data_IF_023309111575
#
_entry.id   IF_023309111575
#
_cell.length_a   1.000
_cell.length_b   1.000
_cell.length_c   1.000
_cell.angle_alpha   90.00
_cell.angle_beta   90.00
_cell.angle_gamma   90.00
#
_symmetry.space_group_name_H-M   'P 1'
#
loop_
_entity.id
_entity.type
_entity.pdbx_description
1 polymer ?
#
# COMPACT_ATOMS: atom_id res chain seq x y z
N UNK A 1 -7.29 32.22 41.16
CA UNK A 1 -7.87 32.25 40.13
C UNK A 1 -7.56 31.57 39.22
N UNK A 2 -6.04 32.38 38.35
CA UNK A 2 -5.72 31.74 37.11
C UNK A 2 -5.01 31.01 37.15
N UNK A 3 -4.27 30.36 37.98
CA UNK A 3 -3.29 28.97 37.58
C UNK A 3 -3.37 27.89 37.74
N UNK A 4 -5.06 27.66 37.94
CA UNK A 4 -5.58 26.57 37.82
C UNK A 4 -6.12 26.72 35.88
N UNK A 5 -6.62 27.35 36.05
CA UNK A 5 -6.70 28.05 34.32
C UNK A 5 -5.68 27.48 33.50
N UNK A 6 -4.66 28.43 33.87
CA UNK A 6 -3.68 27.95 32.94
C UNK A 6 -3.21 26.19 33.36
N UNK A 7 -3.49 25.87 33.75
CA UNK A 7 -2.69 24.51 33.95
C UNK A 7 -3.85 23.23 33.19
N UNK A 8 -5.38 23.70 33.12
CA UNK A 8 -6.02 23.03 32.60
C UNK A 8 -6.07 23.40 31.16
N UNK A 9 -5.68 24.06 30.32
CA UNK A 9 -5.75 24.58 29.07
C UNK A 9 -4.44 24.17 28.83
N UNK A 10 -3.16 23.83 29.64
CA UNK A 10 -1.86 23.37 29.29
C UNK A 10 -2.09 21.93 28.98
N UNK A 11 -2.98 21.24 29.84
CA UNK A 11 -3.55 19.46 30.03
C UNK A 11 -4.14 19.59 28.46
N UNK A 12 -5.26 20.17 28.43
CA UNK A 12 -6.19 20.14 27.45
C UNK A 12 -5.44 20.10 25.68
N UNK A 13 -4.50 21.14 25.88
CA UNK A 13 -3.46 21.80 24.65
C UNK A 13 -2.80 20.27 24.80
N UNK A 14 -1.97 19.93 25.53
CA UNK A 14 -1.20 18.03 25.45
C UNK A 14 -1.99 17.19 25.20
N UNK A 15 -3.27 17.24 25.58
CA UNK A 15 -4.07 15.47 25.30
C UNK A 15 -4.66 16.13 23.86
N UNK A 16 -4.83 17.44 23.49
CA UNK A 16 -5.00 17.81 21.65
C UNK A 16 -4.11 17.57 21.12
N UNK A 17 -2.94 17.73 21.03
CA UNK A 17 -1.66 17.03 20.31
C UNK A 17 -1.18 16.10 20.95
N UNK A 18 -1.70 15.47 21.43
CA UNK A 18 -1.22 13.83 21.76
C UNK A 18 -2.38 12.88 20.51
N UNK A 19 -3.43 13.72 20.61
CA UNK A 19 -4.62 13.00 19.88
C UNK A 19 -4.84 13.06 18.39
N UNK A 20 -4.18 14.15 17.67
CA UNK A 20 -3.65 14.41 16.69
C UNK A 20 -2.70 13.56 15.87
N UNK A 21 -1.55 13.12 17.02
CA UNK A 21 -0.73 12.51 16.56
C UNK A 21 -1.02 11.06 15.93
N UNK A 22 -2.10 10.27 16.40
CA UNK A 22 -2.60 9.12 16.59
C UNK A 22 -3.39 8.50 15.44
N UNK A 23 -3.33 9.39 14.41
CA UNK A 23 -3.90 8.50 12.75
C UNK A 23 -2.79 7.37 12.41
N UNK A 24 -3.26 6.22 13.41
CA UNK A 24 -2.50 5.67 12.70
C UNK A 24 -2.70 4.60 11.49
N UNK A 25 -3.38 5.64 9.95
CA UNK A 25 -3.95 5.12 9.24
C UNK A 25 -2.17 5.24 8.17
N UNK A 26 -1.90 3.89 7.40
CA UNK A 26 -0.79 3.90 6.59
C UNK A 26 -1.23 4.95 5.02
N UNK A 27 -0.19 4.98 4.20
CA UNK A 27 -0.29 5.44 2.74
C UNK A 27 -1.57 4.58 2.12
N UNK A 28 -1.41 3.28 1.78
CA UNK A 28 -2.45 2.37 1.34
C UNK A 28 -3.76 2.43 1.93
N UNK A 29 -3.77 2.68 2.79
CA UNK A 29 -5.01 2.38 3.75
C UNK A 29 -5.78 4.14 3.11
N UNK A 30 -5.14 5.18 3.51
CA UNK A 30 -5.17 6.32 3.25
C UNK A 30 -6.11 6.60 1.85
N UNK A 31 -5.17 6.23 0.44
CA UNK A 31 -5.24 5.87 -0.57
C UNK A 31 -6.57 5.10 -0.94
N UNK A 32 -6.85 3.74 -0.15
CA UNK A 32 -7.57 2.86 -0.55
C UNK A 32 -8.92 3.59 0.23
N UNK A 33 -9.05 4.50 0.91
CA UNK A 33 -10.14 5.19 1.55
C UNK A 33 -10.60 6.36 0.52
N UNK A 34 -9.59 7.27 0.15
CA UNK A 34 -9.82 8.37 -0.76
C UNK A 34 -10.35 7.91 -2.55
N UNK A 35 -9.81 7.12 -2.89
CA UNK A 35 -10.36 6.15 -4.41
C UNK A 35 -11.54 5.96 -4.29
N UNK A 36 -12.01 4.73 -2.80
CA UNK A 36 -13.01 3.98 -3.04
C UNK A 36 -14.14 5.27 -2.67
N UNK A 37 -14.61 6.33 -1.83
CA UNK A 37 -15.12 7.65 -1.69
C UNK A 37 -15.66 8.20 -3.28
N UNK A 38 -14.00 8.15 -4.00
CA UNK A 38 -14.37 9.20 -5.72
C UNK A 38 -15.10 7.74 -6.51
N UNK A 39 -14.69 6.65 -6.14
CA UNK A 39 -15.25 5.71 -7.37
C UNK A 39 -16.88 5.92 -8.20
N UNK A 40 -17.44 6.65 -6.90
CA UNK A 40 -18.80 7.60 -7.44
C UNK A 40 -18.51 8.40 -8.73
N UNK A 41 -17.84 8.91 -9.28
CA UNK A 41 -17.44 10.17 -10.09
C UNK A 41 -16.62 9.85 -11.01
N UNK A 42 -15.72 8.53 -10.90
CA UNK A 42 -14.58 8.29 -12.07
C UNK A 42 -14.05 6.44 -11.57
N UNK A 43 -14.98 6.37 -12.64
CA UNK A 43 -15.14 4.59 -12.96
C UNK A 43 -13.55 4.25 -13.46
N UNK A 44 -12.93 4.75 -13.23
CA UNK A 44 -11.29 4.32 -13.35
C UNK A 44 -10.28 4.12 -12.78
N UNK A 45 -10.32 4.68 -11.42
CA UNK A 45 -9.46 4.72 -10.35
C UNK A 45 -9.58 3.07 -10.01
N UNK A 46 -7.94 2.26 -9.70
CA UNK A 46 -7.56 1.55 -9.47
C UNK A 46 -7.80 1.61 -7.67
N UNK A 47 -8.79 0.95 -7.00
CA UNK A 47 -8.68 0.63 -5.71
C UNK A 47 -7.98 -0.21 -5.21
N UNK A 48 -6.43 0.85 -4.39
CA UNK A 48 -5.34 -0.29 -3.86
C UNK A 48 -6.13 -1.23 -2.81
N UNK A 49 -5.31 -2.97 -2.75
CA UNK A 49 -5.54 -3.66 -1.99
C UNK A 49 -4.23 -3.57 -0.71
N UNK A 50 -4.74 -3.43 0.32
CA UNK A 50 -3.54 -3.40 1.55
C UNK A 50 -3.71 -4.65 2.43
N UNK A 51 -2.46 -4.86 3.33
CA UNK A 51 -2.60 -6.31 3.45
C UNK A 51 -3.10 -5.68 5.19
N UNK A 52 -2.74 -6.54 5.96
CA UNK A 52 -3.53 -6.76 7.59
C UNK A 52 -2.38 -5.28 7.74
N UNK A 53 -0.79 -5.09 7.61
CA UNK A 53 -0.22 -3.67 7.92
C UNK A 53 -0.36 -2.80 7.74
N UNK A 54 -1.59 -2.69 6.37
CA UNK A 54 -1.45 -1.50 5.81
C UNK A 54 -0.19 -1.21 4.79
N UNK A 55 0.01 -2.08 3.96
CA UNK A 55 0.95 -2.01 3.62
C UNK A 55 0.63 -2.47 1.94
N UNK A 56 0.94 -1.93 0.60
CA UNK A 56 0.50 -2.37 -0.35
C UNK A 56 0.50 -3.96 -1.08
N UNK A 57 -0.35 -4.46 -1.14
CA UNK A 57 0.18 -6.43 -1.37
C UNK A 57 0.86 -5.79 -2.77
N UNK A 58 1.81 -6.67 -3.28
CA UNK A 58 2.79 -6.93 -4.50
C UNK A 58 1.48 -6.97 -5.49
N UNK A 59 0.46 -7.78 -5.12
CA UNK A 59 -0.44 -8.61 -6.23
C UNK A 59 -1.58 -7.08 -6.06
N UNK A 60 -2.04 -6.61 -7.34
CA UNK A 60 -3.09 -6.01 -7.14
C UNK A 60 -4.29 -6.00 -8.84
N UNK A 61 -5.08 -6.81 -8.19
CA UNK A 61 -6.02 -7.50 -9.00
C UNK A 61 -7.67 -6.14 -9.35
N UNK A 62 -7.54 -5.96 -10.86
CA UNK A 62 -8.81 -5.24 -11.30
C UNK A 62 -9.60 -5.79 -12.64
N UNK A 63 -10.90 -5.10 -12.54
CA UNK A 63 -11.88 -5.69 -13.60
C UNK A 63 -12.60 -6.77 -13.09
N UNK A 64 -13.92 -7.01 -13.99
CA UNK A 64 -14.89 -7.79 -13.54
C UNK A 64 -14.25 -9.22 -14.04
N UNK A 65 -14.23 -10.36 -13.67
CA UNK A 65 -14.14 -11.49 -14.21
C UNK A 65 -14.93 -12.16 -15.36
N UNK A 66 -15.11 -11.40 -15.91
CA UNK A 66 -16.39 -11.47 -17.25
C UNK A 66 -15.72 -12.82 -17.73
N UNK A 67 -14.79 -13.01 -18.67
CA UNK A 67 -14.65 -14.70 -18.74
C UNK A 67 -13.09 -14.85 -18.31
N UNK A 68 -13.68 -15.78 -17.00
CA UNK A 68 -12.30 -16.60 -16.38
C UNK A 68 -11.63 -15.20 -15.37
N UNK A 69 -9.98 -15.28 -14.97
CA UNK A 69 -9.49 -14.75 -14.05
C UNK A 69 -9.44 -12.94 -13.89
N UNK A 70 -9.57 -12.69 -13.03
CA UNK A 70 -9.70 -10.74 -13.49
C UNK A 70 -8.19 -10.69 -14.09
N UNK A 71 -7.70 -9.40 -14.31
CA UNK A 71 -6.51 -9.15 -14.87
C UNK A 71 -5.65 -8.73 -13.65
N UNK A 72 -4.39 -9.28 -13.15
CA UNK A 72 -3.47 -8.58 -12.06
C UNK A 72 -1.89 -7.92 -12.53
N UNK A 73 -1.65 -7.03 -11.78
CA UNK A 73 -0.38 -6.48 -11.82
C UNK A 73 0.27 -6.63 -10.55
N UNK A 74 1.98 -6.54 -11.09
CA UNK A 74 2.70 -6.23 -9.62
C UNK A 74 2.91 -5.54 -9.49
N UNK A 75 3.26 -4.78 -8.28
CA UNK A 75 3.24 -3.41 -7.71
C UNK A 75 4.61 -3.50 -6.50
N UNK A 76 5.77 -2.31 -6.50
CA UNK A 76 6.76 -2.21 -5.11
C UNK A 76 5.93 -1.80 -4.48
N UNK A 77 6.52 -1.52 -3.22
CA UNK A 77 6.11 -0.63 -1.89
C UNK A 77 5.39 0.45 -1.78
N UNK A 78 6.06 1.03 -2.97
CA UNK A 78 4.95 2.61 -3.29
C UNK A 78 4.30 2.53 -3.98
N UNK A 79 3.51 1.71 -4.33
CA UNK A 79 2.83 1.42 -6.05
C UNK A 79 3.46 1.64 -6.73
N UNK A 80 4.41 1.58 -7.18
CA UNK A 80 4.96 1.74 -8.58
C UNK A 80 5.08 0.64 -9.24
N UNK A 81 4.20 0.42 -10.42
CA UNK A 81 3.93 -0.79 -10.77
C UNK A 81 5.12 -1.15 -11.73
N UNK A 82 5.75 -2.84 -11.00
CA UNK A 82 6.70 -3.25 -11.84
C UNK A 82 6.77 -4.41 -12.77
N UNK A 83 5.39 -5.09 -13.34
CA UNK A 83 4.75 -6.13 -14.61
C UNK A 83 3.41 -5.35 -14.49
N UNK A 84 3.32 -5.26 -16.14
CA UNK A 84 2.27 -5.04 -16.61
C UNK A 84 1.12 -5.96 -16.41
N UNK A 85 -0.48 -5.59 -16.69
CA UNK A 85 -1.47 -6.36 -16.24
C UNK A 85 -1.96 -7.71 -16.91
N UNK A 86 -1.76 -9.13 -16.60
CA UNK A 86 -2.10 -9.94 -16.90
C UNK A 86 -2.95 -11.59 -16.05
N UNK A 87 -4.16 -11.88 -17.01
CA UNK A 87 -5.10 -12.82 -16.34
C UNK A 87 -3.70 -14.00 -15.62
N UNK A 88 -2.80 -14.39 -15.96
CA UNK A 88 -1.99 -15.18 -15.58
C UNK A 88 -1.11 -14.81 -14.25
N UNK A 89 -0.71 -13.68 -14.23
CA UNK A 89 -0.26 -13.77 -12.61
C UNK A 89 -1.02 -13.95 -11.74
N UNK A 90 -0.33 -15.29 -10.75
CA UNK A 90 -0.78 -15.95 -9.76
C UNK A 90 -0.06 -15.11 -8.43
N UNK A 91 0.75 -14.92 -7.98
CA UNK A 91 1.52 -14.22 -6.67
C UNK A 91 3.05 -12.97 -7.35
N UNK A 92 3.11 -11.97 -6.91
CA UNK A 92 3.97 -11.05 -7.30
C UNK A 92 5.07 -10.61 -6.37
N UNK A 93 4.96 -11.85 -5.39
CA UNK A 93 6.41 -12.01 -4.03
C UNK A 93 7.39 -11.86 -4.97
N UNK A 94 7.60 -13.28 -5.38
CA UNK A 94 9.51 -13.15 -6.27
C UNK A 94 9.75 -11.84 -7.08
N UNK A 95 8.80 -11.73 -7.78
CA UNK A 95 9.28 -10.71 -9.00
C UNK A 95 8.93 -9.15 -8.08
N UNK A 96 8.41 -8.96 -6.86
CA UNK A 96 8.66 -7.55 -6.17
C UNK A 96 10.17 -7.61 -5.63
N UNK A 97 10.49 -8.95 -5.04
CA UNK A 97 11.76 -9.36 -4.39
C UNK A 97 12.98 -8.99 -5.42
N UNK A 98 12.95 -9.35 -6.48
CA UNK A 98 13.68 -9.56 -7.57
C UNK A 98 14.18 -7.76 -7.45
N UNK A 99 12.91 -7.04 -8.04
CA UNK A 99 12.90 -5.78 -8.23
C UNK A 99 13.64 -4.91 -6.95
N UNK A 100 13.12 -5.29 -6.18
CA UNK A 100 13.91 -4.80 -4.67
C UNK A 100 15.09 -4.87 -4.49
N UNK A 101 15.38 -6.06 -4.98
CA UNK A 101 17.38 -6.62 -5.37
C UNK A 101 18.46 -5.77 -6.32
N UNK A 102 17.43 -5.78 -7.61
CA UNK A 102 18.06 -4.89 -8.66
C UNK A 102 18.32 -3.41 -8.25
N UNK A 103 17.37 -2.53 -7.25
CA UNK A 103 17.38 -1.51 -6.91
C UNK A 103 18.15 -1.26 -5.52
N UNK A 104 18.77 -2.84 -4.55
CA UNK A 104 19.67 -2.46 -3.34
C UNK A 104 21.18 -2.20 -3.52
N UNK A 105 21.22 -1.64 -2.77
CA UNK A 105 23.17 -1.34 -2.40
C UNK A 105 23.68 -2.53 -2.20
N UNK A 106 24.73 -2.32 -2.72
CA UNK A 106 26.24 -3.36 -2.42
C UNK A 106 26.18 -3.96 -1.37
N UNK A 107 25.90 -2.90 -0.62
CA UNK A 107 26.38 -3.13 1.06
C UNK A 107 24.92 -4.44 1.41
N UNK A 108 24.15 -4.32 0.89
CA UNK A 108 22.95 -5.23 1.55
C UNK A 108 22.18 -6.13 0.51
N UNK A 109 22.91 -6.10 -0.86
CA UNK A 109 23.06 -6.98 -1.98
C UNK A 109 22.62 -8.46 -1.16
N UNK A 110 21.76 -8.97 -1.02
CA UNK A 110 21.90 -10.69 -1.00
C UNK A 110 21.72 -11.35 -2.47
N UNK A 111 21.38 -12.88 -2.46
CA UNK A 111 21.52 -13.37 -3.58
C UNK A 111 19.98 -13.08 -4.36
N UNK A 112 21.02 -13.06 -5.60
CA UNK A 112 19.76 -12.79 -6.98
C UNK A 112 18.09 -13.51 -6.95
N UNK A 113 16.54 -13.24 -6.26
CA UNK A 113 15.93 -13.83 -6.17
C UNK A 113 15.37 -14.52 -8.17
N UNK A 114 15.68 -15.82 -8.21
CA UNK A 114 15.38 -16.36 -9.66
C UNK A 114 13.72 -16.19 -9.39
N UNK A 115 13.32 -15.76 -10.35
CA UNK A 115 11.63 -16.00 -10.56
C UNK A 115 11.56 -16.20 -12.44
N UNK A 116 9.79 -17.00 -12.19
CA UNK A 116 9.87 -17.58 -13.58
C UNK A 116 8.57 -16.52 -14.14
N UNK A 117 8.45 -16.19 -15.59
CA UNK A 117 7.97 -15.06 -16.15
C UNK A 117 5.90 -15.32 -15.75
N UNK A 118 5.46 -16.04 -14.68
CA UNK A 118 4.11 -16.40 -14.77
C UNK A 118 3.55 -16.54 -13.35
N UNK A 119 4.30 -16.43 -12.27
CA UNK A 119 4.69 -16.57 -10.79
C UNK A 119 5.45 -16.41 -10.29
N UNK A 120 5.16 -15.49 -9.90
CA UNK A 120 6.07 -15.50 -8.33
C UNK A 120 6.30 -15.97 -7.07
N UNK A 121 6.79 -17.35 -8.33
CA UNK A 121 7.35 -18.90 -7.79
C UNK A 121 7.91 -19.60 -8.55
#
# INVERSE_FOLDING_TARGET
>A
MNRLFVSALAFFALVGYISCAATGETDCQRRRREEQENTAHRANLLIPECDEHGDYKALQCFGEAVQGKPFCACYDKEFGQIKGPSKNIASCNCVRAHHEWEHSTDENKGSEPKCNATSGA
#
